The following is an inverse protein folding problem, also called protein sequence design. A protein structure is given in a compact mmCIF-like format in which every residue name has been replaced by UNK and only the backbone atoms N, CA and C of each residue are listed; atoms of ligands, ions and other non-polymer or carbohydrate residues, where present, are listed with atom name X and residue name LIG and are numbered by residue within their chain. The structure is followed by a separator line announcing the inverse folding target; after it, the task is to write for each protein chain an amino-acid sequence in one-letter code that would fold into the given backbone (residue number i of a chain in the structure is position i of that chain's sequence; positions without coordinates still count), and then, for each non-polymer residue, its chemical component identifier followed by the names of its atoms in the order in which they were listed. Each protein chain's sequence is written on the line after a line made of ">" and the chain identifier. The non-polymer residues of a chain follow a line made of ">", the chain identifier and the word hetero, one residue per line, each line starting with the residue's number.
data_IF_883053998974
#
_entry.id   IF_883053998974
#
_cell.length_a   1.000
_cell.length_b   1.000
_cell.length_c   1.000
_cell.angle_alpha   90.00
_cell.angle_beta   90.00
_cell.angle_gamma   90.00
#
_symmetry.space_group_name_H-M   'P 1'
#
loop_
_entity.id
_entity.type
_entity.pdbx_description
1 polymer ?
#
# COMPACT_ATOMS: atom_id res chain seq x y z
N UNK A 1 22.34 -13.73 13.56
CA UNK A 1 22.44 -12.18 13.04
C UNK A 1 23.67 -11.82 13.67
N UNK A 2 23.88 -10.58 12.31
CA UNK A 2 24.95 -9.99 13.38
C UNK A 2 24.49 -8.68 13.53
N UNK A 3 24.77 -8.37 15.96
CA UNK A 3 24.03 -8.10 16.77
C UNK A 3 24.18 -6.55 16.80
N UNK A 4 25.19 -5.94 16.09
CA UNK A 4 26.22 -4.67 15.69
C UNK A 4 24.95 -3.69 14.85
N UNK A 5 24.34 -4.83 13.87
CA UNK A 5 23.57 -4.40 12.89
C UNK A 5 22.53 -4.30 13.43
N UNK A 6 22.17 -4.43 14.07
CA UNK A 6 20.39 -4.77 14.70
C UNK A 6 21.16 -3.50 15.79
N UNK A 7 21.66 -3.15 16.42
CA UNK A 7 22.14 -1.75 17.01
C UNK A 7 21.62 -1.05 15.94
N UNK A 8 22.63 -0.55 15.36
CA UNK A 8 22.55 0.03 14.42
C UNK A 8 21.48 0.46 13.83
N UNK A 9 20.64 -0.27 13.42
CA UNK A 9 19.67 -0.29 13.13
C UNK A 9 18.13 0.10 13.39
N UNK A 10 18.12 -0.37 15.31
CA UNK A 10 17.58 0.65 15.88
C UNK A 10 17.88 2.11 16.38
N UNK A 11 19.18 2.49 16.79
CA UNK A 11 19.67 3.80 16.90
C UNK A 11 18.95 4.66 15.46
N UNK A 12 19.60 3.86 14.09
CA UNK A 12 18.82 4.66 13.19
C UNK A 12 17.72 5.00 13.01
N UNK A 13 16.59 4.15 13.18
CA UNK A 13 14.98 4.41 13.66
C UNK A 13 14.66 5.31 14.35
N UNK A 14 15.64 5.52 15.35
CA UNK A 14 14.88 6.36 16.62
C UNK A 14 15.26 7.30 15.78
N UNK A 15 16.32 7.57 15.23
CA UNK A 15 16.88 9.21 14.95
C UNK A 15 15.94 9.63 13.43
N UNK A 16 15.45 8.64 12.51
CA UNK A 16 15.50 9.14 12.09
C UNK A 16 14.06 8.50 11.26
N UNK A 17 13.30 7.56 12.40
CA UNK A 17 12.06 7.50 11.80
C UNK A 17 10.84 7.69 11.25
N UNK A 18 10.76 9.37 11.84
CA UNK A 18 9.83 10.27 10.87
C UNK A 18 10.18 10.38 9.51
N UNK A 19 11.54 10.98 9.12
CA UNK A 19 11.98 11.32 8.12
C UNK A 19 11.75 9.86 7.02
N UNK A 20 12.06 9.15 7.76
CA UNK A 20 11.47 7.61 7.06
C UNK A 20 10.21 7.45 6.30
N UNK A 21 9.14 7.73 7.50
CA UNK A 21 8.03 7.08 7.65
C UNK A 21 7.54 8.38 6.63
N UNK A 22 7.68 9.60 6.48
CA UNK A 22 7.38 10.54 5.65
C UNK A 22 7.80 10.17 4.54
N UNK A 23 9.20 9.61 3.65
CA UNK A 23 9.73 9.49 2.58
C UNK A 23 8.44 7.85 2.03
N UNK A 24 8.49 7.00 2.94
CA UNK A 24 7.48 5.70 2.50
C UNK A 24 6.07 6.32 2.23
N UNK A 25 5.59 6.89 3.07
CA UNK A 25 4.32 7.40 2.77
C UNK A 25 3.92 8.53 1.48
N UNK A 26 4.93 9.31 1.42
CA UNK A 26 5.02 10.25 -0.03
C UNK A 26 4.93 9.10 -1.01
N UNK A 27 6.55 8.37 -1.41
CA UNK A 27 6.41 7.20 -2.77
C UNK A 27 4.95 5.99 -2.79
N UNK A 28 4.05 6.14 -1.55
CA UNK A 28 3.17 5.57 -1.61
C UNK A 28 2.04 5.72 -2.27
N UNK A 29 1.54 7.27 -2.00
CA UNK A 29 0.49 8.18 -2.29
C UNK A 29 1.22 8.75 -3.57
N UNK A 30 2.14 9.06 -4.30
CA UNK A 30 2.69 9.21 -5.48
C UNK A 30 2.52 7.83 -6.25
N UNK A 31 2.86 6.50 -6.18
CA UNK A 31 2.69 4.99 -6.35
C UNK A 31 1.36 4.98 -6.93
N UNK A 32 0.53 5.26 -5.98
CA UNK A 32 -1.20 5.51 -6.18
C UNK A 32 -1.69 6.36 -7.29
N UNK A 33 -1.07 7.31 -7.31
CA UNK A 33 -1.45 8.01 -8.30
C UNK A 33 -0.87 7.59 -9.51
N UNK A 34 0.04 7.14 -10.12
CA UNK A 34 0.86 6.89 -10.87
C UNK A 34 -0.03 5.27 -11.75
N UNK A 35 -0.80 4.81 -10.73
CA UNK A 35 -1.71 3.77 -11.08
C UNK A 35 -2.88 4.13 -11.62
N UNK A 36 -3.83 4.78 -10.56
CA UNK A 36 -4.61 5.71 -11.51
C UNK A 36 -4.44 6.65 -12.45
N UNK A 37 -3.44 7.50 -12.95
CA UNK A 37 -3.29 7.92 -14.26
C UNK A 37 -3.15 6.87 -15.25
N UNK A 38 -2.17 5.87 -14.86
CA UNK A 38 -1.98 4.72 -16.58
C UNK A 38 -3.48 3.83 -16.65
N UNK A 39 -4.03 4.24 -15.37
CA UNK A 39 -5.78 3.76 -15.83
C UNK A 39 -6.70 4.42 -16.86
N UNK A 40 -6.36 5.90 -16.13
CA UNK A 40 -7.11 6.82 -17.26
C UNK A 40 -6.53 6.82 -18.41
N UNK A 41 -4.78 6.51 -18.63
CA UNK A 41 -4.51 6.72 -20.02
C UNK A 41 -5.38 5.74 -21.01
N UNK A 42 -5.30 4.30 -20.34
CA UNK A 42 -5.81 2.96 -20.75
C UNK A 42 -7.46 3.29 -21.02
N UNK A 43 -8.03 4.05 -20.64
CA UNK A 43 -9.20 4.41 -20.83
C UNK A 43 -9.91 5.72 -20.54
N UNK A 44 -10.39 6.15 -21.75
CA UNK A 44 -10.33 7.51 -21.95
C UNK A 44 -11.97 8.01 -21.09
N UNK A 45 -12.78 6.90 -21.14
CA UNK A 45 -14.00 7.40 -20.12
C UNK A 45 -13.88 7.47 -19.05
N UNK A 46 -12.89 7.38 -18.17
CA UNK A 46 -12.78 7.33 -16.57
C UNK A 46 -12.10 8.86 -16.58
N UNK A 47 -11.38 9.67 -17.62
CA UNK A 47 -10.49 10.94 -17.45
C UNK A 47 -11.78 11.65 -17.25
N UNK A 48 -12.67 11.84 -16.98
CA UNK A 48 -13.83 13.16 -16.70
C UNK A 48 -14.60 12.50 -15.33
N UNK A 49 -13.72 11.30 -15.04
CA UNK A 49 -15.05 11.01 -13.86
C UNK A 49 -14.32 11.69 -12.77
N UNK A 50 -15.82 12.76 -12.01
CA UNK A 50 -15.16 13.84 -10.57
C UNK A 50 -14.28 12.63 -9.37
N UNK A 51 -14.92 11.58 -9.02
CA UNK A 51 -14.54 11.07 -8.15
C UNK A 51 -13.01 10.59 -8.36
N UNK A 52 -12.37 10.31 -9.42
CA UNK A 52 -11.30 9.69 -9.86
C UNK A 52 -10.21 10.86 -9.64
N UNK A 53 -10.37 12.05 -9.80
CA UNK A 53 -10.44 13.17 -10.24
C UNK A 53 -9.95 14.02 -8.68
N UNK A 54 -10.73 14.00 -7.67
CA UNK A 54 -10.42 14.33 -6.63
C UNK A 54 -9.93 13.51 -5.78
N UNK A 55 -9.84 11.96 -5.83
CA UNK A 55 -8.79 11.45 -5.33
C UNK A 55 -6.98 11.19 -5.69
N UNK A 56 -7.11 11.95 -7.20
CA UNK A 56 -5.98 12.51 -7.16
C UNK A 56 -5.37 13.68 -6.80
N UNK A 57 -5.91 14.46 -6.36
CA UNK A 57 -5.48 15.53 -5.73
C UNK A 57 -5.22 15.32 -4.20
N UNK A 58 -6.48 14.56 -3.60
CA UNK A 58 -6.65 13.96 -1.95
C UNK A 58 -5.23 13.57 -1.81
N UNK A 59 -4.19 12.45 -3.04
CA UNK A 59 -3.39 12.21 -3.13
C UNK A 59 -2.05 13.11 -2.91
N UNK A 60 -2.19 13.93 -4.15
CA UNK A 60 -1.28 15.00 -4.56
C UNK A 60 -0.89 15.99 -2.81
N UNK A 61 -2.44 16.19 -2.26
CA UNK A 61 -2.49 17.28 -1.10
C UNK A 61 -1.54 16.17 0.55
N UNK A 62 -1.77 15.14 0.30
CA UNK A 62 -1.75 13.61 1.37
C UNK A 62 -0.05 14.10 1.29
N UNK A 63 0.83 13.89 0.02
CA UNK A 63 2.34 13.70 -0.14
C UNK A 63 2.91 15.25 0.60
N UNK A 64 2.37 16.52 0.26
CA UNK A 64 2.98 18.02 0.99
C UNK A 64 2.80 17.70 2.15
N UNK A 65 1.07 17.16 2.82
CA UNK A 65 1.01 16.81 4.15
C UNK A 65 2.07 16.35 4.83
N UNK A 66 2.07 15.35 4.48
CA UNK A 66 3.36 13.83 5.15
C UNK A 66 4.93 14.55 5.43
N UNK A 67 4.91 15.44 4.84
CA UNK A 67 6.41 16.12 4.55
C UNK A 67 6.32 17.09 5.67
N UNK A 68 4.96 17.48 6.18
CA UNK A 68 4.16 18.95 6.94
C UNK A 68 4.71 18.33 8.47
N UNK A 69 4.06 16.96 8.62
CA UNK A 69 3.80 16.11 9.79
C UNK A 69 5.13 16.04 10.22
N UNK A 70 4.83 16.42 11.94
CA UNK A 70 5.86 16.48 12.94
C UNK A 70 5.24 15.11 13.69
N UNK A 71 4.55 14.20 13.19
CA UNK A 71 5.05 13.08 14.38
C UNK A 71 4.46 11.58 13.46
N UNK A 72 4.61 10.36 13.61
CA UNK A 72 4.20 9.69 13.01
C UNK A 72 2.55 9.16 13.06
N UNK A 73 2.15 9.66 14.13
CA UNK A 73 0.81 9.64 14.56
C UNK A 73 0.31 10.55 12.89
N UNK A 74 0.72 11.48 12.75
CA UNK A 74 -0.17 12.15 12.11
C UNK A 74 0.02 12.02 10.34
N UNK A 75 1.07 11.11 10.25
CA UNK A 75 1.83 10.42 9.24
C UNK A 75 0.07 9.25 8.97
N UNK A 76 0.36 8.68 10.00
CA UNK A 76 -0.59 7.24 9.62
C UNK A 76 -2.03 8.14 9.87
N UNK A 77 -2.56 9.19 10.56
CA UNK A 77 -3.43 9.42 10.31
C UNK A 77 -4.08 9.94 8.53
N UNK A 78 -2.98 10.73 7.94
CA UNK A 78 -3.15 11.08 6.78
C UNK A 78 -3.04 10.09 5.82
N UNK A 79 -2.55 8.80 6.05
CA UNK A 79 -2.33 7.76 5.21
C UNK A 79 -3.90 7.50 5.33
N UNK A 80 -4.27 7.03 6.54
CA UNK A 80 -5.57 6.19 6.66
C UNK A 80 -6.98 7.40 5.78
N UNK A 81 -6.45 8.38 5.84
CA UNK A 81 -7.87 9.30 4.74
C UNK A 81 -7.22 9.45 3.69
N UNK A 82 -5.96 8.78 3.26
CA UNK A 82 -5.68 8.64 1.33
C UNK A 82 -6.13 7.41 1.10
N UNK A 83 -5.93 6.44 1.87
CA UNK A 83 -5.89 5.08 1.79
C UNK A 83 -8.06 4.67 1.61
N UNK A 84 -8.41 5.72 2.36
CA UNK A 84 -10.14 5.53 2.47
C UNK A 84 -10.63 5.92 1.16
N UNK A 85 -9.95 7.03 0.46
CA UNK A 85 -10.48 7.98 -0.59
C UNK A 85 -9.84 7.13 -2.28
N UNK A 86 -8.57 6.60 -1.65
CA UNK A 86 -8.13 5.45 -3.15
C UNK A 86 -9.23 4.49 -3.00
N UNK A 87 -9.33 3.27 -1.86
CA UNK A 87 -10.00 2.47 -1.94
C UNK A 87 -11.99 3.01 -2.52
N UNK A 88 -12.23 3.95 -2.75
CA UNK A 88 -13.13 4.11 -2.45
C UNK A 88 -13.48 3.85 -4.00
N UNK A 89 -12.70 4.52 -5.04
CA UNK A 89 -12.41 4.48 -6.69
C UNK A 89 -12.19 3.32 -6.84
N UNK A 90 -11.36 2.15 -6.16
CA UNK A 90 -10.39 1.43 -6.70
C UNK A 90 -11.29 0.09 -7.50
N UNK A 91 -13.21 0.06 -7.16
CA UNK A 91 -13.66 -0.70 -8.46
C UNK A 91 -13.80 -0.24 -9.71
N UNK A 92 -13.51 1.12 -9.56
CA UNK A 92 -13.30 1.56 -11.05
C UNK A 92 -12.10 1.53 -11.68
N UNK A 93 -11.21 1.27 -11.17
CA UNK A 93 -9.72 0.81 -11.62
C UNK A 93 -10.08 -0.45 -12.15
N UNK A 94 -11.20 -0.94 -11.72
CA UNK A 94 -11.72 -2.76 -12.51
C UNK A 94 -12.62 -2.53 -13.49
N UNK A 95 -11.66 -2.60 -14.68
CA UNK A 95 -12.67 -1.97 -16.27
C UNK A 95 -13.39 -2.97 -16.93
N UNK A 96 -12.56 -4.43 -16.43
CA UNK A 96 -13.57 -5.75 -16.95
C UNK A 96 -14.73 -5.39 -16.20
N UNK A 97 -16.08 -5.56 -17.18
CA UNK A 97 -17.56 -5.02 -16.75
C UNK A 97 -17.83 -6.78 -16.85
N UNK A 98 -17.07 -7.79 -17.28
CA UNK A 98 -17.58 -8.86 -17.15
C UNK A 98 -16.75 -9.72 -16.02
N UNK A 99 -16.55 -9.13 -14.82
CA UNK A 99 -15.96 -9.36 -13.29
C UNK A 99 -17.01 -9.58 -12.59
N UNK A 100 -17.41 -10.66 -12.06
CA UNK A 100 -18.47 -11.00 -11.24
C UNK A 100 -18.43 -11.13 -9.72
N UNK A 101 -17.37 -9.84 -9.23
CA UNK A 101 -16.64 -9.31 -8.16
C UNK A 101 -16.76 -8.09 -8.08
N UNK A 102 -17.86 -7.63 -6.82
CA UNK A 102 -17.56 -6.03 -6.67
C UNK A 102 -17.09 -5.56 -5.20
N UNK A 103 -15.88 -5.07 -5.45
CA UNK A 103 -15.53 -4.21 -4.52
C UNK A 103 -16.08 -2.96 -3.79
N UNK A 104 -16.90 -3.08 -2.91
CA UNK A 104 -17.03 -1.75 -2.20
C UNK A 104 -16.26 -1.15 -1.40
N UNK A 105 -15.56 -1.91 -0.49
CA UNK A 105 -14.82 -1.00 0.48
C UNK A 105 -13.18 -1.96 1.08
N UNK A 106 -12.65 -1.55 1.34
CA UNK A 106 -11.50 -2.64 1.73
C UNK A 106 -11.81 -2.72 3.09
N UNK A 107 -12.04 -4.32 3.23
CA UNK A 107 -12.05 -5.29 4.50
C UNK A 107 -10.97 -6.64 4.60
N UNK A 108 -10.09 -6.16 5.76
CA UNK A 108 -8.63 -7.28 5.70
C UNK A 108 -9.33 -8.35 6.59
N UNK A 109 -9.82 -8.36 8.04
CA UNK A 109 -10.02 -9.94 8.34
C UNK A 109 -11.67 -9.43 9.16
N UNK A 110 -12.20 -10.67 8.67
CA UNK A 110 -12.14 -11.19 7.32
C UNK A 110 -12.22 -10.54 5.98
N UNK A 111 -11.71 -10.85 5.18
CA UNK A 111 -12.10 -10.24 3.59
C UNK A 111 -13.18 -10.72 3.45
N UNK A 112 -14.18 -9.76 3.30
CA UNK A 112 -15.45 -10.03 2.73
C UNK A 112 -16.15 -10.31 1.49
N UNK A 113 -15.13 -9.94 0.36
CA UNK A 113 -15.49 -10.31 -1.18
C UNK A 113 -13.81 -11.31 -1.52
N UNK A 114 -13.78 -11.51 -2.83
CA UNK A 114 -13.25 -12.23 -3.41
C UNK A 114 -11.61 -11.33 -3.81
N UNK A 115 -12.11 -9.57 -4.01
CA UNK A 115 -11.02 -8.82 -4.37
C UNK A 115 -10.75 -8.48 -3.08
N UNK A 116 -11.22 -8.42 -1.98
CA UNK A 116 -9.90 -8.09 -0.51
C UNK A 116 -9.49 -9.44 -0.49
N UNK A 117 -9.86 -10.78 -0.25
CA UNK A 117 -9.21 -11.96 0.11
C UNK A 117 -8.30 -11.86 -0.91
N UNK A 118 -8.29 -11.97 -2.35
CA UNK A 118 -6.93 -11.60 -3.17
C UNK A 118 -5.45 -10.70 -3.02
N UNK A 119 -6.27 -9.46 -2.47
CA UNK A 119 -5.64 -8.44 -2.16
C UNK A 119 -4.75 -8.99 -1.13
N UNK A 120 -5.66 -9.35 -0.10
CA UNK A 120 -5.02 -9.98 1.58
C UNK A 120 -4.06 -10.59 1.53
N UNK A 121 -4.60 -11.63 0.37
CA UNK A 121 -3.71 -13.04 0.18
C UNK A 121 -1.91 -12.33 -0.73
N UNK A 122 -1.94 -11.84 -1.89
CA UNK A 122 -1.06 -11.41 -2.03
C UNK A 122 -0.42 -9.77 -1.36
N UNK A 123 -1.08 -8.89 -0.16
CA UNK A 123 0.20 -8.37 0.51
C UNK A 123 0.83 -9.28 1.53
N UNK A 124 0.24 -10.44 2.21
CA UNK A 124 0.81 -11.48 2.70
C UNK A 124 2.25 -12.00 2.23
N UNK A 125 1.62 -12.40 0.71
CA UNK A 125 3.14 -13.03 0.57
C UNK A 125 4.25 -11.77 -0.02
N UNK A 126 3.96 -10.52 -0.66
CA UNK A 126 4.74 -9.32 -0.46
C UNK A 126 5.26 -9.44 0.57
N UNK A 127 4.88 -9.27 1.81
CA UNK A 127 5.72 -8.91 3.36
C UNK A 127 6.16 -10.39 3.41
N UNK A 128 5.98 -11.41 3.47
CA UNK A 128 6.95 -12.56 3.85
C UNK A 128 8.08 -12.61 2.63
N UNK A 129 8.30 -11.93 1.21
CA UNK A 129 9.08 -11.82 0.56
C UNK A 129 10.00 -10.86 1.12
N UNK A 130 9.43 -9.61 1.53
CA UNK A 130 10.27 -8.68 1.86
C UNK A 130 11.02 -8.96 3.33
N UNK A 131 10.23 -9.53 4.42
CA UNK A 131 10.88 -10.24 5.23
C UNK A 131 12.11 -11.22 5.39
N UNK A 132 12.10 -11.61 4.26
CA UNK A 132 13.08 -12.99 3.68
C UNK A 132 13.95 -11.92 3.13
N UNK A 133 13.89 -11.23 2.36
CA UNK A 133 15.01 -9.94 1.74
C UNK A 133 15.78 -9.55 2.63
N UNK A 134 15.24 -8.96 3.72
CA UNK A 134 15.64 -8.07 4.76
C UNK A 134 16.22 -9.26 5.50
N UNK A 135 16.11 -10.48 6.01
CA UNK A 135 17.32 -11.34 6.69
C UNK A 135 18.04 -11.32 5.81
N UNK A 136 18.18 -11.65 4.43
CA UNK A 136 19.49 -11.94 3.46
C UNK A 136 20.61 -10.68 3.88
N UNK A 137 20.03 -9.33 3.90
CA UNK A 137 20.96 -8.50 4.20
C UNK A 137 21.15 -8.14 5.58
N UNK A 138 20.94 -9.26 6.40
CA UNK A 138 21.18 -8.87 7.66
C UNK A 138 19.91 -8.37 8.89
N UNK A 139 18.93 -7.79 8.00
CA UNK A 139 18.07 -6.43 9.26
C UNK A 139 17.12 -7.53 9.43
N UNK A 140 17.18 -6.81 10.81
CA UNK A 140 15.59 -7.42 11.56
C UNK A 140 14.21 -7.11 11.27
N UNK A 141 13.73 -8.04 10.42
CA UNK A 141 12.62 -7.68 10.03
C UNK A 141 11.43 -7.16 10.97
N UNK A 142 11.41 -7.72 11.67
CA UNK A 142 10.50 -7.18 12.94
C UNK A 142 11.11 -5.81 13.68
N UNK A 143 11.83 -5.28 13.70
CA UNK A 143 12.08 -3.68 14.03
C UNK A 143 12.06 -2.68 13.21
N UNK A 144 10.56 -2.15 12.96
CA UNK A 144 10.60 -1.12 11.96
C UNK A 144 10.48 0.37 12.59
N UNK A 145 10.00 1.25 11.66
CA UNK A 145 10.24 2.71 12.07
C UNK A 145 8.95 3.30 11.50
N UNK A 146 7.82 2.79 11.33
CA UNK A 146 6.19 2.95 11.29
C UNK A 146 5.63 2.71 12.18
N UNK A 147 5.29 0.96 11.98
CA UNK A 147 4.73 0.25 12.57
C UNK A 147 4.87 0.10 14.23
N UNK A 148 4.54 0.47 15.01
CA UNK A 148 5.22 -0.03 16.05
C UNK A 148 4.93 -1.47 16.42
N UNK A 149 6.11 -1.81 17.37
CA UNK A 149 6.79 -3.47 17.58
C UNK A 149 5.33 -4.00 18.33
N UNK A 150 4.99 -5.19 17.64
CA UNK A 150 4.45 -6.03 18.19
C UNK A 150 5.07 -7.70 17.73
N UNK A 151 4.70 -8.30 18.82
CA UNK A 151 4.73 -10.21 18.34
C UNK A 151 4.19 -10.24 17.68
N UNK A 152 5.59 -11.08 17.17
CA UNK A 152 5.12 -12.06 15.43
C UNK A 152 4.47 -10.96 14.35
N UNK A 153 4.73 -9.86 14.03
CA UNK A 153 4.74 -8.93 13.14
C UNK A 153 6.35 -7.82 12.83
N UNK A 154 6.61 -8.92 11.52
CA UNK A 154 7.77 -8.11 10.62
C UNK A 154 7.11 -6.79 10.08
N UNK A 155 7.68 -5.61 11.55
CA UNK A 155 7.45 -4.43 11.47
C UNK A 155 7.75 -3.79 10.36
N UNK A 156 9.08 -4.25 9.98
CA UNK A 156 9.98 -3.31 8.98
C UNK A 156 9.51 -3.73 7.69
N UNK A 157 9.49 -4.75 7.59
CA UNK A 157 8.98 -5.35 6.10
C UNK A 157 7.69 -4.96 6.28
N UNK A 158 6.58 -5.18 6.65
CA UNK A 158 5.24 -3.80 6.47
C UNK A 158 5.59 -2.88 6.08
N UNK A 159 6.44 -1.71 6.50
CA UNK A 159 6.77 -0.72 6.24
C UNK A 159 7.44 -0.46 4.99
N UNK A 160 8.04 -1.37 4.48
CA UNK A 160 8.46 -1.12 3.49
C UNK A 160 7.72 -1.72 2.16
N UNK A 161 6.78 -2.55 2.39
CA UNK A 161 6.12 -2.87 1.83
C UNK A 161 4.82 -1.66 1.59
N UNK A 162 4.56 -0.81 2.31
CA UNK A 162 3.75 0.21 2.11
C UNK A 162 4.26 1.13 0.48
N UNK A 163 5.38 1.24 0.56
CA UNK A 163 6.05 2.05 -0.42
C UNK A 163 5.72 1.01 -1.95
N UNK A 164 5.66 -0.20 -1.98
CA UNK A 164 5.36 -1.11 -3.28
C UNK A 164 3.67 -1.94 -3.22
N UNK A 165 3.25 -1.27 -2.61
CA UNK A 165 1.76 -1.79 -2.27
C UNK A 165 1.07 -1.03 -3.93
N UNK A 166 1.18 -0.30 -4.19
CA UNK A 166 0.46 -0.17 -5.82
C UNK A 166 1.07 -1.02 -6.90
N UNK A 167 2.29 -1.85 -6.84
CA UNK A 167 2.52 -2.86 -7.45
C UNK A 167 1.44 -4.05 -7.33
N UNK A 168 1.03 -4.26 -6.32
CA UNK A 168 0.04 -5.49 -5.70
C UNK A 168 -0.97 -5.13 -5.95
N UNK A 169 -1.62 -4.45 -5.95
CA UNK A 169 -2.87 -3.97 -6.49
C UNK A 169 -2.95 -3.78 -7.81
N UNK A 170 -1.94 -3.19 -8.55
CA UNK A 170 -1.91 -3.36 -10.11
C UNK A 170 -1.89 -4.94 -10.75
N UNK A 171 -1.53 -5.78 -9.83
CA UNK A 171 -1.36 -7.18 -9.75
C UNK A 171 -2.75 -7.82 -9.75
N UNK A 172 -3.21 -7.72 -8.78
CA UNK A 172 -4.68 -7.94 -8.37
C UNK A 172 -5.63 -6.99 -9.62
N UNK A 173 -5.94 -5.84 -9.81
CA UNK A 173 -6.36 -5.31 -11.49
C UNK A 173 -6.31 -6.30 -12.55
N UNK A 174 -4.61 -6.25 -12.43
CA UNK A 174 -4.62 -6.73 -14.12
C UNK A 174 -5.18 -8.06 -14.01
N UNK A 175 -5.25 -9.17 -12.81
CA UNK A 175 -5.49 -10.58 -13.03
C UNK A 175 -7.47 -10.52 -13.12
N UNK A 176 -7.87 -9.30 -12.53
CA UNK A 176 -9.25 -9.17 -12.63
C UNK A 176 -9.51 -8.68 -14.41
N UNK A 177 -9.10 -7.75 -14.42
CA UNK A 177 -9.38 -7.41 -15.88
C UNK A 177 -8.98 -8.31 -16.80
N UNK A 178 -7.49 -9.23 -17.28
CA UNK A 178 -7.52 -10.16 -17.73
C UNK A 178 -8.26 -11.35 -17.62
N UNK A 179 -9.26 -11.43 -16.76
CA UNK A 179 -9.76 -12.72 -16.20
C UNK A 179 -8.75 -14.02 -16.07
N UNK A 180 -7.61 -13.50 -15.09
CA UNK A 180 -7.17 -15.16 -15.19
C UNK A 180 -7.36 -14.79 -13.49
N UNK A 181 -8.34 -14.40 -13.15
CA UNK A 181 -9.04 -14.99 -11.74
C UNK A 181 -10.55 -15.44 -12.08
N UNK A 182 -11.30 -15.94 -11.72
CA UNK A 182 -12.84 -16.03 -11.71
C UNK A 182 -13.89 -16.88 -10.84
N UNK A 183 -15.15 -16.87 -10.63
CA UNK A 183 -16.04 -17.41 -9.88
C UNK A 183 -15.48 -18.90 -9.07
N UNK A 184 -15.03 -19.96 -9.99
CA UNK A 184 -14.25 -21.16 -10.75
C UNK A 184 -13.28 -21.44 -9.94
N UNK A 185 -12.29 -20.57 -9.72
CA UNK A 185 -11.03 -20.93 -9.07
C UNK A 185 -10.68 -20.55 -7.70
#
# INVERSE_FOLDING_TARGET
>A
GNVFLRVQQIDKFRAEGLLLTQNTMAAKFSNCRQLIRRTLHDNAELREDENIQKVLEVLKEGIDKVYEAESIEEIVGIEGFCAKNYFSIFNKLITNKKVDFEFQLRTKHPPLDPVNALLSFIYTLATNEMAAALETVGLDSYIGYCHTLRSGRSSLACDLVEEIRCIVERFVITLLNLKIVGEKD
#
